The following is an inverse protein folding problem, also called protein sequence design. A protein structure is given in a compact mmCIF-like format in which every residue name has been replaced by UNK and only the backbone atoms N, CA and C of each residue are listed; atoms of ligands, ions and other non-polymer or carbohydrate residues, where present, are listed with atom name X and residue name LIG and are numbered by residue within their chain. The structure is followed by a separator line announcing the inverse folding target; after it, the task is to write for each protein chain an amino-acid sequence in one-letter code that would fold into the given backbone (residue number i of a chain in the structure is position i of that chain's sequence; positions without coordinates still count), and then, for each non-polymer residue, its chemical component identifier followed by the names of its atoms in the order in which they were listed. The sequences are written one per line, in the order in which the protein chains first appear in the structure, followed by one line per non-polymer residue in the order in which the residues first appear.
data_IF_239217510177
#
_entry.id   IF_239217510177
#
_cell.length_a   1.000
_cell.length_b   1.000
_cell.length_c   1.000
_cell.angle_alpha   90.00
_cell.angle_beta   90.00
_cell.angle_gamma   90.00
#
_symmetry.space_group_name_H-M   'P 1'
#
loop_
_entity.id
_entity.type
_entity.pdbx_description
1 polymer ?
#
# COMPACT_ATOMS: atom_id res chain seq x y z
N UNK A 1 -39.83 33.13 6.76
CA UNK A 1 -38.24 32.88 6.48
C UNK A 1 -38.18 31.22 6.54
N UNK A 2 -38.33 30.89 5.21
CA UNK A 2 -38.05 29.34 4.64
C UNK A 2 -36.37 29.73 4.04
N UNK A 3 -35.57 28.87 4.63
CA UNK A 3 -34.26 28.64 4.42
C UNK A 3 -33.78 27.32 3.54
N UNK A 4 -34.00 28.39 2.65
CA UNK A 4 -34.04 27.01 1.40
C UNK A 4 -32.28 26.66 1.50
N UNK A 5 -31.90 25.63 2.24
CA UNK A 5 -30.95 24.27 2.44
C UNK A 5 -30.60 23.66 1.10
N UNK A 6 -30.23 24.41 -0.33
CA UNK A 6 -29.67 24.23 -1.28
C UNK A 6 -28.86 22.94 -0.50
N UNK A 7 -29.49 21.54 -0.68
CA UNK A 7 -28.78 21.00 -0.98
C UNK A 7 -27.76 20.56 -2.15
N UNK A 8 -26.44 21.13 -1.86
CA UNK A 8 -25.45 21.30 -3.24
C UNK A 8 -24.76 19.63 -3.60
N UNK A 9 -25.90 18.97 -4.79
CA UNK A 9 -25.29 18.02 -5.53
C UNK A 9 -23.86 17.63 -5.48
N UNK A 10 -22.92 17.19 -4.38
CA UNK A 10 -21.52 16.76 -4.90
C UNK A 10 -21.26 15.77 -5.78
N UNK A 11 -20.71 16.34 -7.20
CA UNK A 11 -20.33 15.21 -7.83
C UNK A 11 -19.31 14.29 -7.33
N UNK A 12 -19.33 12.81 -7.12
CA UNK A 12 -18.89 11.91 -6.76
C UNK A 12 -17.75 11.68 -7.49
N UNK A 13 -16.68 11.96 -7.11
CA UNK A 13 -15.71 11.68 -7.46
C UNK A 13 -14.39 10.23 -6.78
N UNK A 14 -14.99 9.26 -7.15
CA UNK A 14 -13.83 8.06 -6.60
C UNK A 14 -13.10 8.58 -6.34
N UNK A 15 -11.78 8.86 -7.18
CA UNK A 15 -10.22 9.02 -6.72
C UNK A 15 -10.20 10.32 -6.02
N UNK A 16 -11.14 11.22 -5.84
CA UNK A 16 -10.89 11.71 -4.63
C UNK A 16 -11.32 11.74 -3.21
N UNK A 17 -11.92 10.49 -3.39
CA UNK A 17 -12.79 9.51 -2.31
C UNK A 17 -11.17 8.40 -1.75
N UNK A 18 -10.57 7.94 -2.81
CA UNK A 18 -9.94 7.20 -2.51
C UNK A 18 -8.49 7.95 -1.82
N UNK A 19 -8.15 9.26 -2.39
CA UNK A 19 -7.17 10.18 -1.99
C UNK A 19 -7.00 10.27 -0.44
N UNK A 20 -8.49 10.58 0.18
CA UNK A 20 -8.39 10.52 1.31
C UNK A 20 -7.99 9.34 2.46
N UNK A 21 -7.92 8.08 2.03
CA UNK A 21 -6.93 6.71 2.59
C UNK A 21 -5.72 7.04 2.45
N UNK A 22 -5.56 7.76 1.49
CA UNK A 22 -3.68 8.08 1.54
C UNK A 22 -3.00 8.86 2.59
N UNK A 23 -3.98 8.61 3.35
CA UNK A 23 -3.23 9.08 4.93
C UNK A 23 -2.19 8.45 5.92
N UNK A 24 -1.44 8.59 5.97
CA UNK A 24 -0.52 7.90 7.07
C UNK A 24 -1.25 7.00 8.55
N UNK A 25 -2.12 7.14 9.14
CA UNK A 25 -2.34 6.21 9.97
C UNK A 25 -3.45 4.90 9.15
N UNK A 26 -3.66 5.61 7.97
CA UNK A 26 -4.78 4.83 7.56
C UNK A 26 -3.31 3.72 7.22
N UNK A 27 -2.75 4.23 6.15
CA UNK A 27 -1.58 3.38 5.32
C UNK A 27 -0.77 2.49 6.33
N UNK A 28 -0.47 2.80 7.74
CA UNK A 28 0.10 2.07 9.01
C UNK A 28 -0.82 1.14 9.40
N UNK A 29 -1.98 1.06 9.28
CA UNK A 29 -3.22 0.34 9.80
C UNK A 29 -3.05 -1.12 8.89
N UNK A 30 -3.35 -0.68 7.53
CA UNK A 30 -3.31 -1.78 6.64
C UNK A 30 -2.10 -2.61 6.37
N UNK A 31 -1.00 -1.35 6.48
CA UNK A 31 0.46 -2.38 6.51
C UNK A 31 0.59 -3.46 7.98
N UNK A 32 -0.05 -2.86 8.96
CA UNK A 32 -0.11 -3.92 10.27
C UNK A 32 -0.90 -5.25 10.31
N UNK A 33 -2.17 -4.86 9.54
CA UNK A 33 -3.04 -5.82 9.07
C UNK A 33 -2.62 -7.50 8.25
N UNK A 34 -1.62 -6.57 7.03
CA UNK A 34 -0.80 -7.28 6.09
C UNK A 34 0.97 -8.18 6.67
N UNK A 35 1.02 -7.62 8.06
CA UNK A 35 1.97 -8.40 8.49
C UNK A 35 2.08 -9.34 9.39
N UNK A 36 0.50 -10.02 9.37
CA UNK A 36 -0.12 -10.56 9.78
C UNK A 36 -0.77 -11.58 8.47
N UNK A 37 -0.72 -11.86 7.61
CA UNK A 37 -1.44 -12.36 6.79
C UNK A 37 -1.53 -13.97 6.56
N UNK A 38 -0.65 -14.30 7.58
CA UNK A 38 -0.53 -15.74 7.30
C UNK A 38 -1.77 -16.41 8.52
N UNK A 39 -2.08 -15.44 9.47
CA UNK A 39 -3.12 -15.72 10.47
C UNK A 39 -4.98 -14.98 10.13
N UNK A 40 -4.74 -13.87 9.14
CA UNK A 40 -5.41 -13.42 8.54
C UNK A 40 -6.30 -14.65 7.83
N UNK A 41 -7.97 -14.03 7.71
CA UNK A 41 -8.62 -15.02 7.01
C UNK A 41 -8.77 -14.78 5.20
N UNK A 42 -8.92 -15.15 4.50
CA UNK A 42 -9.40 -14.97 2.82
C UNK A 42 -9.29 -13.93 2.42
N UNK A 43 -10.45 -13.35 3.06
CA UNK A 43 -11.47 -12.43 3.13
C UNK A 43 -10.76 -11.15 3.10
N UNK A 44 -9.78 -10.82 4.32
CA UNK A 44 -9.17 -9.71 5.25
C UNK A 44 -8.27 -9.70 4.24
N UNK A 45 -7.10 -10.55 3.77
CA UNK A 45 -6.32 -10.82 3.10
C UNK A 45 -6.36 -9.38 1.93
N UNK A 46 -7.51 -10.04 0.69
CA UNK A 46 -8.21 -9.97 -0.20
C UNK A 46 -8.59 -8.12 -0.23
N UNK A 47 -9.14 -8.13 1.15
CA UNK A 47 -9.68 -6.42 1.31
C UNK A 47 -8.32 -5.44 1.30
N UNK A 48 -7.16 -5.73 2.25
CA UNK A 48 -5.58 -5.32 2.45
C UNK A 48 -5.34 -5.44 1.14
N UNK A 49 -5.23 -6.29 0.31
CA UNK A 49 -4.93 -6.35 -0.96
C UNK A 49 -4.93 -5.22 -1.77
N UNK A 50 -6.76 -5.02 -2.50
CA UNK A 50 -7.36 -4.64 -2.66
C UNK A 50 -6.90 -3.19 -2.45
N UNK A 51 -6.97 -2.57 -1.37
CA UNK A 51 -6.76 -1.21 -0.84
C UNK A 51 -5.47 -0.77 -1.11
N UNK A 52 -3.93 -1.67 -0.41
CA UNK A 52 -2.93 -1.56 -1.00
C UNK A 52 -2.33 -1.32 -2.46
N UNK A 53 -3.15 -2.03 -3.33
CA UNK A 53 -3.27 -1.89 -4.49
C UNK A 53 -3.57 -0.84 -5.29
N UNK A 54 -4.62 -0.09 -4.72
CA UNK A 54 -5.35 1.37 -5.17
C UNK A 54 -4.50 2.70 -4.80
N UNK A 55 -3.82 2.03 -3.69
CA UNK A 55 -2.91 3.25 -3.26
C UNK A 55 -1.66 3.33 -3.88
N UNK A 56 -0.87 1.89 -4.31
CA UNK A 56 -0.13 1.68 -4.96
C UNK A 56 0.25 1.87 -6.44
N UNK A 57 -0.96 1.49 -6.90
CA UNK A 57 -1.17 1.82 -8.52
C UNK A 57 -1.82 2.78 -9.08
N UNK A 58 -3.33 3.28 -8.57
CA UNK A 58 -4.13 4.11 -8.97
C UNK A 58 -3.29 5.34 -8.31
N UNK A 59 -3.30 5.16 -7.40
CA UNK A 59 -2.62 6.86 -7.12
C UNK A 59 -1.32 6.97 -6.95
N UNK A 60 -0.09 5.97 -7.09
CA UNK A 60 0.81 6.43 -7.80
C UNK A 60 1.33 6.54 -5.94
N UNK A 61 0.73 6.15 -5.03
CA UNK A 61 1.55 6.65 -4.03
C UNK A 61 2.74 5.62 -3.34
N UNK A 62 2.73 4.49 -4.09
CA UNK A 62 3.84 3.43 -3.89
C UNK A 62 5.12 3.57 -3.04
N UNK A 63 5.58 5.28 -2.80
CA UNK A 63 6.62 5.62 -2.08
C UNK A 63 5.99 5.20 -0.26
N UNK A 64 4.86 5.96 -0.20
CA UNK A 64 4.38 5.33 1.16
C UNK A 64 4.50 3.92 2.37
N UNK A 65 5.01 3.03 1.14
CA UNK A 65 5.49 1.51 1.03
C UNK A 65 6.91 1.09 2.07
N UNK A 66 7.67 2.42 1.31
CA UNK A 66 9.19 2.58 1.52
C UNK A 66 9.59 3.00 2.81
N UNK A 67 9.03 1.33 3.73
CA UNK A 67 9.39 1.44 5.54
C UNK A 67 9.75 0.17 5.45
N UNK A 68 10.82 -0.25 6.57
CA UNK A 68 11.49 -1.03 6.67
C UNK A 68 10.74 -2.47 7.16
N UNK A 69 10.05 -1.86 8.13
CA UNK A 69 8.93 -3.09 8.67
C UNK A 69 8.13 -3.83 7.51
N UNK A 70 7.24 -2.91 6.32
CA UNK A 70 6.82 -3.02 5.45
C UNK A 70 7.51 -4.18 4.09
N UNK A 71 8.57 -3.80 3.91
CA UNK A 71 9.69 -4.12 2.73
C UNK A 71 10.12 -5.48 3.98
N UNK A 72 10.07 -6.14 5.04
CA UNK A 72 10.27 -7.33 5.87
C UNK A 72 9.14 -7.82 5.45
N UNK A 73 8.14 -7.28 5.79
CA UNK A 73 6.70 -8.32 5.25
C UNK A 73 6.98 -8.66 3.88
N UNK A 74 6.58 -7.63 3.13
CA UNK A 74 6.92 -8.20 1.67
C UNK A 74 7.91 -9.49 1.14
N UNK A 75 9.33 -8.74 2.13
CA UNK A 75 10.10 -10.22 1.79
C UNK A 75 9.60 -11.85 2.44
N UNK A 76 8.75 -11.39 3.36
CA UNK A 76 8.14 -12.56 4.42
C UNK A 76 7.40 -13.48 2.77
N UNK A 77 6.53 -12.49 2.53
CA UNK A 77 5.54 -13.02 1.68
C UNK A 77 6.08 -13.71 0.36
N UNK A 78 7.01 -13.08 -0.32
CA UNK A 78 7.94 -13.39 -1.46
C UNK A 78 8.44 -14.58 -0.90
N UNK A 79 9.21 -14.68 0.07
CA UNK A 79 9.79 -15.98 0.71
C UNK A 79 8.55 -17.12 0.69
N UNK A 80 7.66 -16.87 1.48
CA UNK A 80 6.30 -17.80 1.02
C UNK A 80 5.48 -18.17 0.09
N UNK A 81 5.68 -17.48 -1.01
CA UNK A 81 4.91 -17.95 -2.22
C UNK A 81 6.01 -18.53 -3.07
N UNK A 82 7.49 -18.37 -2.67
CA UNK A 82 8.55 -19.69 -3.32
C UNK A 82 8.47 -20.83 -2.53
N UNK A 83 8.83 -20.54 -1.02
CA UNK A 83 9.11 -21.75 -0.21
C UNK A 83 8.13 -23.26 0.26
N UNK A 84 6.70 -22.39 0.03
CA UNK A 84 5.16 -23.00 0.27
C UNK A 84 5.12 -23.86 -0.79
N UNK A 85 4.68 -25.65 -0.49
CA UNK A 85 3.91 -26.51 -2.08
C UNK A 85 3.00 -25.68 -2.13
N UNK A 86 3.14 -26.19 -3.73
CA UNK A 86 1.94 -25.51 -4.18
C UNK A 86 0.14 -25.28 -3.96
N UNK A 87 0.02 -26.34 -3.28
CA UNK A 87 -1.17 -26.36 -2.38
C UNK A 87 -1.70 -25.79 -1.18
N UNK A 88 -0.44 -25.02 -0.80
CA UNK A 88 -0.61 -24.04 0.14
C UNK A 88 -0.28 -23.11 -0.61
N UNK A 89 -0.05 -22.22 -1.61
CA UNK A 89 -0.02 -20.82 -2.16
C UNK A 89 -1.35 -21.08 -2.70
N UNK A 90 -2.35 -20.38 -2.29
CA UNK A 90 -3.47 -19.76 -2.99
C UNK A 90 -3.40 -18.34 -3.54
N UNK A 91 -4.54 -17.65 -4.22
CA UNK A 91 -4.34 -16.99 -5.21
C UNK A 91 -4.03 -15.77 -4.79
N UNK A 92 -4.36 -15.34 -3.33
CA UNK A 92 -3.66 -14.04 -2.81
C UNK A 92 -2.55 -13.87 -2.00
N UNK A 93 -2.27 -14.89 -1.45
CA UNK A 93 -0.65 -15.07 -1.24
C UNK A 93 0.15 -14.61 -2.69
N UNK A 94 -0.91 -15.14 -4.23
CA UNK A 94 0.43 -14.50 -5.08
C UNK A 94 0.32 -13.65 -5.94
N UNK A 95 -1.33 -13.04 -5.58
CA UNK A 95 -1.71 -11.73 -5.40
C UNK A 95 -0.94 -10.63 -4.65
N UNK A 96 -0.77 -10.87 -3.36
CA UNK A 96 0.47 -10.44 -2.75
C UNK A 96 1.79 -10.26 -3.04
N UNK A 97 1.99 -11.49 -3.47
CA UNK A 97 3.68 -11.26 -3.72
C UNK A 97 3.63 -10.38 -5.16
N UNK A 98 2.88 -10.33 -6.26
CA UNK A 98 2.90 -9.31 -7.23
C UNK A 98 3.05 -7.89 -6.81
N UNK A 99 2.08 -7.71 -5.60
CA UNK A 99 2.36 -6.27 -5.32
C UNK A 99 3.45 -5.92 -3.77
N UNK A 100 3.69 -6.95 -3.72
CA UNK A 100 5.34 -7.04 -2.82
C UNK A 100 6.42 -6.78 -4.09
N UNK A 101 6.51 -7.47 -5.40
CA UNK A 101 7.63 -7.55 -6.06
C UNK A 101 7.46 -6.09 -6.80
N UNK A 102 6.05 -5.56 -7.37
CA UNK A 102 6.19 -4.22 -8.04
C UNK A 102 6.48 -2.90 -6.98
N UNK A 103 5.78 -3.08 -5.57
CA UNK A 103 7.12 -1.98 -4.68
C UNK A 103 8.30 -2.01 -4.58
N UNK A 104 9.02 -3.56 -4.24
CA UNK A 104 10.57 -3.69 -3.72
C UNK A 104 11.08 -3.23 -5.46
N UNK A 105 10.59 -3.21 -6.86
CA UNK A 105 11.57 -3.04 -8.15
C UNK A 105 11.32 -1.61 -7.96
N UNK A 106 9.66 -0.48 -7.37
CA UNK A 106 9.91 0.90 -7.50
C UNK A 106 10.94 0.98 -6.27
N UNK A 107 11.33 0.62 -5.42
CA UNK A 107 12.31 1.21 -4.10
C UNK A 107 13.56 0.90 -4.47
N UNK A 108 13.75 -0.08 -5.43
CA UNK A 108 15.23 0.02 -5.64
C UNK A 108 15.43 0.56 -7.37
N UNK A 109 14.39 1.23 -7.58
CA UNK A 109 14.47 1.89 -8.63
C UNK A 109 14.96 3.57 -8.22
N UNK A 110 14.57 3.62 -7.13
CA UNK A 110 14.17 5.17 -6.83
C UNK A 110 15.66 5.32 -5.70
N UNK A 111 15.72 4.13 -5.16
CA UNK A 111 17.14 3.89 -4.62
C UNK A 111 18.55 4.31 -4.95
N UNK A 112 18.31 3.62 -6.70
CA UNK A 112 19.32 3.38 -7.95
C UNK A 112 19.60 5.61 -8.12
N UNK A 113 18.78 5.91 -8.03
CA UNK A 113 18.59 7.79 -8.34
C UNK A 113 19.01 8.68 -6.90
N UNK A 114 18.29 7.78 -5.98
CA UNK A 114 18.04 8.66 -4.95
C UNK A 114 18.45 8.28 -3.29
N UNK A 115 19.86 8.30 -2.68
CA UNK A 115 20.62 7.48 -1.55
C UNK A 115 20.04 7.42 -0.57
N UNK A 116 19.20 8.97 -0.17
CA UNK A 116 18.54 9.61 0.91
C UNK A 116 17.39 8.49 1.50
N UNK A 117 16.81 7.82 0.14
CA UNK A 117 15.50 7.04 0.26
C UNK A 117 15.81 5.96 1.22
N UNK A 118 17.01 5.51 1.55
CA UNK A 118 17.67 4.27 2.63
C UNK A 118 17.54 4.65 4.47
N UNK A 119 17.83 6.01 4.26
CA UNK A 119 17.69 6.71 5.56
C UNK A 119 16.07 7.11 5.98
N UNK A 120 15.22 7.67 4.91
CA UNK A 120 13.66 7.71 4.81
C UNK A 120 13.01 6.52 5.48
N UNK A 121 13.52 5.21 4.70
CA UNK A 121 12.76 3.91 4.86
C UNK A 121 12.30 3.77 6.60
N UNK A 122 12.82 4.43 7.69
CA UNK A 122 12.93 4.53 8.95
C UNK A 122 11.71 4.66 9.23
N UNK A 123 11.00 6.37 8.38
CA UNK A 123 10.21 7.14 8.77
C UNK A 123 9.19 6.79 8.03
N UNK A 124 7.55 6.66 8.26
CA UNK A 124 6.54 6.90 8.01
C UNK A 124 6.32 8.17 7.34
N UNK A 125 5.98 8.02 5.25
CA UNK A 125 5.98 9.31 5.13
C UNK A 125 4.11 9.81 4.60
N UNK A 126 3.99 10.89 4.86
CA UNK A 126 3.52 11.49 4.18
C UNK A 126 2.82 11.66 2.89
N UNK A 127 1.74 11.77 2.52
CA UNK A 127 1.37 12.20 0.89
C UNK A 127 2.07 13.08 0.37
N UNK A 128 3.21 13.84 1.10
CA UNK A 128 3.49 15.20 0.25
C UNK A 128 4.82 14.41 0.19
N UNK A 129 5.70 14.19 1.74
CA UNK A 129 6.67 13.03 1.15
C UNK A 129 6.95 12.52 0.40
N UNK A 130 6.14 11.17 0.28
CA UNK A 130 5.72 10.11 -0.69
C UNK A 130 5.86 10.72 -2.08
N UNK A 131 5.28 11.99 -2.62
CA UNK A 131 5.62 12.65 -3.75
C UNK A 131 6.83 12.85 -4.15
N UNK A 132 7.54 13.97 -3.45
CA UNK A 132 9.01 14.48 -3.47
C UNK A 132 10.03 13.19 -3.18
N UNK A 133 9.88 12.33 -2.80
CA UNK A 133 10.45 11.00 -2.95
C UNK A 133 10.52 10.41 -4.41
N UNK A 134 9.88 10.66 -5.44
CA UNK A 134 9.95 10.18 -6.50
C UNK A 134 9.89 11.10 -7.78
N UNK A 135 9.53 12.17 -7.58
CA UNK A 135 9.94 13.01 -8.28
C UNK A 135 10.72 14.20 -7.85
#
# INVERSE_FOLDING_TARGET
EDEQRSEREQEFHFEDFIKRFANPKVVIAYCKLLSHYRSNSTTTNQQVLRMLYRLAWDLKMYPMFFQVSVLKTFQRILHDCRSLPAERVDANLKELARLATFVVQKFVATAQENRLVFAETLFWKNTKEAYELVH
#
